data_IF_120478771337
#
_entry.id   IF_120478771337
#
_cell.length_a   1.000
_cell.length_b   1.000
_cell.length_c   1.000
_cell.angle_alpha   90.00
_cell.angle_beta   90.00
_cell.angle_gamma   90.00
#
_symmetry.space_group_name_H-M   'P 1'
#
loop_
_entity.id
_entity.type
_entity.pdbx_description
1 polymer ?
#
# COMPACT_ATOMS: atom_id res chain seq x y z
N UNK A 1 -38.47 -26.13 -10.88
CA UNK A 1 -37.50 -26.04 -11.63
C UNK A 1 -36.97 -25.44 -10.31
N UNK A 2 -35.40 -25.80 -10.31
CA UNK A 2 -34.64 -25.19 -9.29
C UNK A 2 -34.56 -23.67 -10.11
N UNK A 3 -34.61 -22.37 -9.04
CA UNK A 3 -34.26 -21.40 -9.99
C UNK A 3 -32.84 -21.32 -9.39
N UNK A 4 -31.62 -21.23 -10.03
CA UNK A 4 -30.66 -21.25 -10.37
C UNK A 4 -30.20 -19.77 -9.29
N UNK A 5 -29.84 -19.77 -8.27
CA UNK A 5 -30.09 -18.60 -7.27
C UNK A 5 -28.62 -17.95 -7.85
N UNK A 6 -28.03 -16.91 -8.24
CA UNK A 6 -26.89 -16.77 -8.51
C UNK A 6 -25.90 -16.52 -7.55
N UNK A 7 -24.64 -16.71 -7.62
CA UNK A 7 -23.33 -16.80 -6.74
C UNK A 7 -22.32 -15.96 -6.97
N UNK A 8 -21.72 -15.65 -6.19
CA UNK A 8 -20.53 -14.69 -6.51
C UNK A 8 -19.27 -16.04 -7.34
N UNK A 9 -18.84 -15.73 -8.06
CA UNK A 9 -17.64 -16.62 -8.79
C UNK A 9 -16.52 -16.10 -7.68
N UNK A 10 -16.21 -15.49 -7.30
CA UNK A 10 -15.29 -14.95 -6.59
C UNK A 10 -15.42 -15.85 -5.10
N UNK A 11 -15.83 -15.72 -4.57
CA UNK A 11 -16.25 -16.50 -2.56
C UNK A 11 -17.34 -17.16 -3.00
N UNK A 12 -17.75 -17.71 -4.01
CA UNK A 12 -18.71 -18.79 -3.95
C UNK A 12 -19.82 -18.77 -3.13
N UNK A 13 -20.29 -17.70 -2.59
CA UNK A 13 -21.53 -17.35 -1.55
C UNK A 13 -22.97 -16.60 -2.83
N UNK A 14 -23.99 -16.54 -2.25
CA UNK A 14 -25.12 -16.16 -2.65
C UNK A 14 -25.78 -14.67 -1.82
N UNK A 15 -25.62 -14.58 -0.79
CA UNK A 15 -26.17 -13.66 -0.06
C UNK A 15 -24.93 -12.81 1.27
N UNK A 16 -24.64 -11.78 1.27
CA UNK A 16 -24.11 -11.04 1.99
C UNK A 16 -25.00 -9.74 2.13
N UNK A 17 -25.54 -9.65 3.23
CA UNK A 17 -26.51 -8.36 4.05
C UNK A 17 -25.97 -7.28 3.37
N UNK A 18 -24.58 -7.02 3.23
CA UNK A 18 -24.19 -5.61 3.09
C UNK A 18 -23.90 -5.42 1.42
N UNK A 19 -23.44 -6.47 0.49
CA UNK A 19 -23.42 -6.56 -0.42
C UNK A 19 -24.50 -7.18 -1.58
N UNK A 20 -24.99 -6.18 -2.49
CA UNK A 20 -25.37 -7.44 -3.55
C UNK A 20 -24.55 -7.87 -4.53
N UNK A 21 -25.50 -9.06 -5.35
CA UNK A 21 -24.81 -9.22 -6.83
C UNK A 21 -24.50 -8.32 -7.56
N UNK A 22 -23.58 -7.78 -8.40
CA UNK A 22 -23.64 -7.47 -9.72
C UNK A 22 -23.01 -8.58 -10.49
N UNK A 23 -23.39 -7.97 -11.84
CA UNK A 23 -23.21 -8.49 -13.05
C UNK A 23 -22.26 -7.32 -13.89
N UNK A 24 -21.00 -6.99 -13.65
CA UNK A 24 -19.97 -6.56 -14.38
C UNK A 24 -19.72 -6.22 -15.51
N UNK A 25 -20.12 -7.18 -16.67
CA UNK A 25 -20.24 -7.52 -18.03
C UNK A 25 -21.07 -8.28 -18.21
N UNK A 26 -21.05 -8.33 -19.83
CA UNK A 26 -21.93 -9.28 -20.03
C UNK A 26 -21.98 -10.68 -20.05
N UNK A 27 -20.99 -11.43 -19.68
CA UNK A 27 -19.81 -12.45 -19.10
C UNK A 27 -21.38 -13.11 -18.39
N UNK A 28 -21.93 -14.15 -18.26
CA UNK A 28 -22.89 -15.60 -17.02
C UNK A 28 -22.69 -15.20 -15.76
N UNK A 29 -20.95 -14.63 -15.73
CA UNK A 29 -20.38 -14.24 -14.25
C UNK A 29 -21.03 -13.18 -13.14
N UNK A 30 -21.95 -13.81 -12.03
CA UNK A 30 -21.89 -12.34 -10.74
C UNK A 30 -21.08 -12.15 -9.75
N UNK A 31 -20.74 -11.17 -9.33
CA UNK A 31 -19.81 -10.95 -8.22
C UNK A 31 -20.54 -10.42 -7.53
N UNK A 32 -19.87 -10.17 -6.11
CA UNK A 32 -20.01 -9.07 -5.27
C UNK A 32 -19.16 -8.12 -5.61
N UNK A 33 -19.75 -6.37 -5.74
CA UNK A 33 -18.68 -5.31 -5.77
C UNK A 33 -17.24 -5.78 -5.00
N UNK A 34 -17.90 -5.71 -3.78
CA UNK A 34 -16.50 -5.95 -2.65
C UNK A 34 -15.40 -6.82 -3.00
N UNK A 35 -15.85 -8.23 -3.53
CA UNK A 35 -15.41 -9.20 -4.20
C UNK A 35 -14.79 -9.16 -5.74
N UNK A 36 -15.35 -8.31 -6.48
CA UNK A 36 -14.43 -7.57 -7.56
C UNK A 36 -13.25 -6.69 -7.51
N UNK A 37 -13.97 -5.87 -6.62
CA UNK A 37 -12.51 -4.98 -5.95
C UNK A 37 -11.35 -5.51 -6.01
N UNK A 38 -11.83 -6.13 -4.60
CA UNK A 38 -10.57 -6.71 -3.91
C UNK A 38 -9.48 -7.56 -5.14
N UNK A 39 -10.29 -8.32 -6.41
CA UNK A 39 -9.44 -9.11 -7.00
C UNK A 39 -8.92 -8.47 -7.88
N UNK A 40 -9.29 -6.99 -8.79
CA UNK A 40 -8.96 -6.31 -9.74
C UNK A 40 -7.82 -5.38 -8.96
N UNK A 41 -7.89 -5.45 -7.34
CA UNK A 41 -6.71 -4.70 -6.46
C UNK A 41 -5.61 -5.80 -6.26
N UNK A 42 -5.74 -6.82 -6.22
CA UNK A 42 -4.75 -8.32 -6.26
C UNK A 42 -4.06 -8.05 -7.28
N UNK A 43 -4.94 -8.10 -8.58
CA UNK A 43 -4.35 -8.07 -9.74
C UNK A 43 -3.81 -6.21 -10.60
N UNK A 44 -3.54 -5.83 -9.44
CA UNK A 44 -2.93 -4.81 -10.04
C UNK A 44 -1.88 -4.43 -10.83
N UNK A 45 -1.69 -3.66 -12.08
CA UNK A 45 -0.70 -3.69 -13.12
C UNK A 45 -1.35 -4.47 -14.43
N UNK A 46 -2.00 -5.38 -13.76
CA UNK A 46 -1.80 -6.47 -15.16
C UNK A 46 -3.31 -6.14 -15.76
N UNK A 47 -3.90 -6.69 -16.89
CA UNK A 47 -4.91 -6.96 -17.91
C UNK A 47 -6.24 -7.15 -17.18
N UNK A 48 -6.02 -7.81 -15.71
CA UNK A 48 -7.16 -8.45 -15.18
C UNK A 48 -8.06 -7.34 -14.16
N UNK A 49 -6.97 -5.95 -14.04
CA UNK A 49 -7.40 -4.99 -12.89
C UNK A 49 -8.16 -4.16 -13.78
N UNK A 50 -8.55 -4.09 -15.13
CA UNK A 50 -9.06 -3.27 -15.59
C UNK A 50 -10.29 -3.77 -16.57
N UNK A 51 -10.01 -4.91 -17.44
CA UNK A 51 -10.33 -5.61 -18.06
C UNK A 51 -11.13 -7.49 -17.80
N UNK A 52 -11.94 -7.54 -18.22
CA UNK A 52 -13.06 -9.15 -18.57
C UNK A 52 -11.57 -10.37 -18.82
N UNK A 53 -11.29 -10.93 -17.64
CA UNK A 53 -10.81 -11.77 -18.32
C UNK A 53 -11.60 -12.74 -20.05
N UNK A 54 -12.53 -12.91 -20.17
CA UNK A 54 -13.13 -13.41 -21.21
C UNK A 54 -14.00 -12.69 -22.19
N UNK A 55 -14.44 -12.04 -21.76
CA UNK A 55 -15.12 -10.92 -23.28
C UNK A 55 -14.36 -9.89 -23.00
N UNK A 56 -13.44 -9.26 -22.61
CA UNK A 56 -12.50 -8.04 -22.36
C UNK A 56 -13.45 -7.28 -22.60
N UNK A 57 -14.57 -6.94 -21.67
CA UNK A 57 -14.85 -5.46 -21.53
C UNK A 57 -14.82 -4.79 -20.16
N UNK A 58 -14.66 -3.70 -20.08
CA UNK A 58 -13.83 -2.77 -18.94
C UNK A 58 -14.69 -3.29 -17.67
N UNK A 59 -13.91 -3.19 -16.70
CA UNK A 59 -14.46 -3.76 -15.57
C UNK A 59 -14.93 -1.85 -14.92
N UNK A 60 -15.91 -2.38 -13.89
CA UNK A 60 -16.19 -1.02 -13.17
C UNK A 60 -14.45 -0.78 -12.36
N UNK A 61 -14.36 0.84 -12.22
CA UNK A 61 -13.33 0.93 -11.09
C UNK A 61 -13.49 0.42 -10.07
N UNK A 62 -12.98 0.04 -9.36
CA UNK A 62 -12.43 -0.49 -7.94
C UNK A 62 -12.32 0.48 -6.84
N UNK A 63 -11.92 1.70 -7.51
CA UNK A 63 -11.40 2.57 -6.17
C UNK A 63 -12.55 3.07 -5.14
N UNK A 64 -13.62 3.21 -6.02
CA UNK A 64 -14.52 3.97 -4.93
C UNK A 64 -15.30 2.78 -4.20
N UNK A 65 -15.08 1.14 -4.94
CA UNK A 65 -16.07 0.30 -3.67
C UNK A 65 -14.76 0.17 -2.41
N UNK A 66 -13.43 0.27 -2.65
CA UNK A 66 -12.67 -0.01 -1.26
C UNK A 66 -11.84 1.52 -0.62
N UNK A 67 -12.90 2.66 -1.14
CA UNK A 67 -12.53 3.64 -0.52
C UNK A 67 -13.45 4.24 0.82
N UNK A 68 -13.12 4.17 2.03
CA UNK A 68 -14.04 4.77 2.81
C UNK A 68 -14.29 5.76 2.41
N UNK A 69 -15.54 6.57 1.96
CA UNK A 69 -16.10 7.73 2.42
C UNK A 69 -15.32 8.91 3.30
N UNK A 70 -13.88 9.09 3.56
CA UNK A 70 -13.03 9.79 4.19
C UNK A 70 -12.84 11.08 3.60
N UNK A 71 -13.85 12.34 3.83
CA UNK A 71 -13.28 13.27 3.45
C UNK A 71 -12.24 13.91 3.59
N UNK A 72 -11.64 13.45 4.03
CA UNK A 72 -9.85 14.05 4.79
C UNK A 72 -9.04 13.66 3.21
N UNK A 73 -8.64 14.49 2.85
CA UNK A 73 -7.65 14.93 1.95
C UNK A 73 -6.09 14.90 2.89
N UNK A 74 -5.85 13.54 2.89
CA UNK A 74 -4.43 13.24 3.24
C UNK A 74 -2.91 12.88 2.46
N UNK A 75 -1.86 13.35 2.29
CA UNK A 75 -0.58 13.25 1.29
C UNK A 75 -0.96 11.74 1.55
N UNK A 76 -0.18 11.44 0.43
CA UNK A 76 -0.18 9.79 0.15
C UNK A 76 1.35 9.80 0.57
N UNK A 77 1.85 9.21 1.93
CA UNK A 77 3.11 9.09 2.16
C UNK A 77 3.75 7.20 1.89
N UNK A 78 4.30 6.91 1.14
CA UNK A 78 5.24 5.97 0.82
C UNK A 78 6.56 5.52 1.88
N UNK A 79 7.21 4.71 2.10
CA UNK A 79 8.53 3.90 2.81
C UNK A 79 8.77 3.28 2.06
N UNK A 80 10.25 3.36 1.92
CA UNK A 80 11.19 2.74 0.82
C UNK A 80 12.29 2.32 1.61
N UNK A 81 12.10 1.05 2.07
CA UNK A 81 13.63 0.79 2.32
C UNK A 81 14.26 0.08 1.60
N UNK A 82 15.65 0.42 1.26
CA UNK A 82 17.12 -0.62 0.53
C UNK A 82 18.37 -0.33 1.79
N UNK A 83 18.92 -1.38 1.37
CA UNK A 83 20.11 -1.99 1.96
C UNK A 83 20.43 -1.44 3.53
N UNK A 84 18.93 -1.42 4.44
CA UNK A 84 18.85 -1.15 6.24
C UNK A 84 18.66 0.57 6.31
N UNK A 85 18.24 1.12 4.97
CA UNK A 85 18.02 2.78 4.76
C UNK A 85 16.95 2.26 4.73
N UNK A 86 15.69 3.48 5.48
CA UNK A 86 14.36 3.81 5.06
C UNK A 86 14.02 5.26 4.73
N UNK A 87 13.37 5.86 3.79
CA UNK A 87 13.09 6.39 3.46
C UNK A 87 11.64 6.79 3.26
N UNK A 88 11.22 8.10 3.60
CA UNK A 88 9.65 8.46 3.54
C UNK A 88 9.56 9.30 2.31
N UNK A 89 8.93 9.11 1.16
CA UNK A 89 8.19 10.27 0.24
C UNK A 89 7.05 10.17 0.06
N UNK A 90 6.26 11.53 0.10
CA UNK A 90 5.35 11.52 -0.59
C UNK A 90 4.81 10.98 -1.97
N UNK A 91 3.62 11.01 -2.11
CA UNK A 91 3.37 10.01 -3.74
C UNK A 91 2.64 10.62 -4.46
N UNK A 92 2.19 10.79 -5.71
CA UNK A 92 1.37 10.96 -6.54
C UNK A 92 0.73 9.99 -7.25
N UNK A 93 -0.56 9.54 -7.56
CA UNK A 93 -0.56 8.96 -8.88
C UNK A 93 -0.25 9.47 -10.32
N UNK A 94 -0.50 8.83 -11.04
CA UNK A 94 -0.18 8.66 -12.43
C UNK A 94 1.51 8.34 -12.93
N UNK A 95 1.32 8.69 -14.15
CA UNK A 95 3.47 7.89 -14.82
C UNK A 95 4.03 8.77 -14.50
N UNK A 96 3.40 10.56 -14.04
CA UNK A 96 4.30 11.51 -13.40
C UNK A 96 4.63 11.59 -12.30
N UNK A 97 4.09 11.09 -11.59
CA UNK A 97 3.74 11.05 -10.07
C UNK A 97 4.89 9.69 -9.81
N UNK A 98 4.92 8.34 -10.57
CA UNK A 98 5.98 7.35 -10.88
C UNK A 98 7.49 8.49 -11.25
N UNK A 99 7.54 8.16 -12.09
CA UNK A 99 9.07 9.24 -12.68
C UNK A 99 9.85 10.05 -11.62
N UNK A 100 8.51 10.88 -10.69
CA UNK A 100 9.29 11.82 -9.68
C UNK A 100 9.40 10.55 -8.45
N UNK A 101 8.81 9.57 -8.43
CA UNK A 101 9.07 8.67 -6.98
C UNK A 101 10.16 7.99 -7.29
N UNK A 102 10.43 7.24 -8.61
CA UNK A 102 11.66 6.69 -8.99
C UNK A 102 12.80 7.22 -9.02
N UNK A 103 12.57 8.66 -9.48
CA UNK A 103 13.88 9.64 -9.28
C UNK A 103 14.19 10.31 -7.98
N UNK A 104 13.28 10.18 -7.16
CA UNK A 104 13.34 10.58 -5.81
C UNK A 104 14.31 9.31 -5.36
N UNK A 105 13.55 8.37 -5.15
CA UNK A 105 14.77 6.76 -4.97
C UNK A 105 16.08 6.93 -5.24
N UNK A 106 16.41 7.29 -6.68
CA UNK A 106 17.45 6.51 -6.96
C UNK A 106 18.77 8.06 -6.39
N UNK A 107 17.81 9.48 -6.35
CA UNK A 107 18.79 10.24 -5.47
C UNK A 107 18.71 9.61 -3.92
N UNK A 108 18.23 9.62 -3.11
CA UNK A 108 17.77 9.27 -2.23
C UNK A 108 19.00 8.42 -1.01
N UNK A 109 19.19 7.13 -2.27
CA UNK A 109 19.66 5.85 -2.23
C UNK A 109 20.95 5.71 -2.86
N UNK A 110 21.28 6.99 -3.60
CA UNK A 110 22.37 7.15 -4.43
C UNK A 110 22.60 6.43 -5.84
N UNK A 111 21.54 5.64 -6.13
CA UNK A 111 21.84 4.39 -7.21
C UNK A 111 22.25 5.24 -8.58
N UNK A 112 22.64 4.26 -9.39
CA UNK A 112 23.12 4.92 -11.17
C UNK A 112 21.81 5.27 -11.93
N UNK A 113 22.00 5.86 -12.68
CA UNK A 113 21.05 6.51 -13.52
C UNK A 113 20.12 5.44 -14.28
N UNK A 114 20.95 4.34 -14.75
CA UNK A 114 20.77 2.94 -16.17
C UNK A 114 20.55 1.70 -15.06
N UNK A 115 20.49 2.15 -13.70
CA UNK A 115 20.03 0.80 -12.23
C UNK A 115 18.66 0.38 -12.33
N UNK A 116 17.90 -0.73 -13.05
CA UNK A 116 16.66 -1.11 -12.93
C UNK A 116 16.27 -1.10 -11.24
N UNK A 117 14.88 -0.48 -11.55
CA UNK A 117 14.36 -0.59 -10.23
C UNK A 117 13.38 -1.76 -9.94
N UNK A 118 13.54 -2.61 -9.01
CA UNK A 118 12.70 -3.80 -9.45
C UNK A 118 11.49 -3.40 -7.43
N UNK A 119 10.54 -3.06 -7.57
CA UNK A 119 9.82 -2.43 -6.46
C UNK A 119 8.64 -3.24 -6.62
N UNK A 120 8.88 -3.60 -5.04
CA UNK A 120 7.51 -4.23 -4.37
C UNK A 120 6.87 -3.36 -3.29
N UNK A 121 5.97 -3.07 -3.67
CA UNK A 121 4.54 -2.42 -2.89
C UNK A 121 3.82 -3.26 -1.55
N UNK A 122 4.03 -2.77 -0.43
CA UNK A 122 3.07 -3.46 0.41
C UNK A 122 2.42 -2.82 1.25
N UNK A 123 1.30 -2.86 1.45
CA UNK A 123 0.39 -2.26 2.07
C UNK A 123 -0.44 -3.10 2.45
N UNK A 124 -1.29 -2.40 3.51
CA UNK A 124 -2.56 -3.39 4.09
C UNK A 124 -4.19 -3.10 2.90
N UNK A 125 -4.87 -4.08 2.85
CA UNK A 125 -5.90 -4.61 2.13
C UNK A 125 -6.57 -3.56 2.27
N UNK A 126 -7.24 -2.64 2.11
CA UNK A 126 -8.68 -1.35 2.28
C UNK A 126 -9.56 -2.62 2.74
N UNK A 127 -10.17 -3.33 3.90
CA UNK A 127 -11.13 -4.07 4.58
C UNK A 127 -12.27 -3.20 4.25
N UNK A 128 -13.21 -3.58 3.56
CA UNK A 128 -14.82 -3.11 3.33
C UNK A 128 -15.56 -3.25 4.90
N UNK A 129 -14.58 -4.00 5.65
CA UNK A 129 -15.43 -4.30 6.85
C UNK A 129 -15.35 -3.03 7.93
N UNK A 130 -16.00 -2.13 8.30
CA UNK A 130 -17.69 -2.13 8.44
C UNK A 130 -17.44 -0.14 8.99
N UNK A 131 -18.93 -0.37 8.21
CA UNK A 131 -19.21 0.77 8.74
C UNK A 131 -19.90 0.47 9.96
N UNK A 132 -19.25 1.65 10.85
CA UNK A 132 -19.76 1.46 12.48
C UNK A 132 -21.19 1.79 11.86
N UNK A 133 -22.35 1.06 12.25
CA UNK A 133 -23.14 1.40 12.74
C UNK A 133 -23.25 2.43 13.75
N UNK A 134 -23.61 3.70 14.28
CA UNK A 134 -23.32 4.50 15.33
C UNK A 134 -23.56 3.92 16.49
N UNK A 135 -22.41 3.67 17.82
CA UNK A 135 -22.40 2.40 18.82
C UNK A 135 -23.55 3.00 19.00
N UNK A 136 -24.24 2.04 19.27
CA UNK A 136 -25.43 1.41 20.00
C UNK A 136 -24.49 1.88 22.15
N UNK A 137 -24.45 2.27 23.27
CA UNK A 137 -23.96 2.71 23.67
C UNK A 137 -23.22 1.50 24.86
N UNK A 138 -23.09 0.19 24.24
CA UNK A 138 -22.88 -0.83 25.04
C UNK A 138 -22.36 -2.18 24.34
N UNK A 139 -21.74 -1.64 23.35
CA UNK A 139 -20.43 -3.05 22.52
C UNK A 139 -18.89 -2.51 22.75
N UNK A 140 -18.04 -3.88 23.03
CA UNK A 140 -16.67 -3.69 22.86
C UNK A 140 -16.13 -2.94 22.07
N UNK A 141 -15.36 -1.64 21.84
CA UNK A 141 -14.45 -1.49 20.89
C UNK A 141 -14.09 -2.26 19.77
N UNK A 142 -14.56 -1.51 18.69
CA UNK A 142 -14.37 -2.48 17.54
C UNK A 142 -13.16 -2.91 16.98
N UNK A 143 -12.95 -4.43 17.02
CA UNK A 143 -11.99 -5.36 16.66
C UNK A 143 -11.72 -4.23 15.34
N UNK A 144 -11.10 -3.83 15.04
CA UNK A 144 -10.03 -2.90 13.63
C UNK A 144 -9.52 -3.94 13.19
N UNK A 145 -10.12 -4.74 12.06
CA UNK A 145 -9.81 -5.66 11.47
C UNK A 145 -8.14 -5.42 10.39
N UNK A 146 -7.09 -5.22 10.63
CA UNK A 146 -5.93 -4.94 10.22
C UNK A 146 -6.17 -5.53 8.77
N UNK A 147 -6.50 -5.11 7.65
CA UNK A 147 -6.32 -6.02 6.43
C UNK A 147 -5.95 -6.49 6.52
N UNK A 148 -5.75 -7.69 5.30
CA UNK A 148 -4.72 -8.69 4.50
C UNK A 148 -3.39 -8.23 3.96
N UNK A 149 -2.60 -8.14 4.45
CA UNK A 149 -1.21 -7.61 4.46
C UNK A 149 -0.79 -7.96 2.55
N UNK A 150 -1.30 -7.18 1.68
CA UNK A 150 -1.13 -7.10 0.41
C UNK A 150 0.13 -6.66 -0.43
N UNK A 151 0.87 -7.61 -1.33
CA UNK A 151 2.00 -7.47 -2.04
C UNK A 151 1.67 -7.00 -3.28
N UNK A 152 1.93 -5.74 -4.04
CA UNK A 152 1.77 -5.37 -5.33
C UNK A 152 3.47 -5.25 -6.23
N UNK A 153 3.43 -5.77 -7.47
CA UNK A 153 5.33 -5.68 -7.72
C UNK A 153 4.67 -4.75 -9.29
N UNK A 154 5.83 -4.43 -9.13
CA UNK A 154 6.08 -3.88 -10.78
C UNK A 154 5.86 -2.59 -10.98
N UNK A 155 6.08 -1.85 -11.77
CA UNK A 155 5.61 0.02 -11.96
C UNK A 155 3.91 0.05 -12.29
N UNK A 156 3.36 -1.31 -13.08
CA UNK A 156 1.83 -1.06 -13.15
C UNK A 156 1.34 -0.91 -12.21
N UNK A 157 1.50 -1.43 -11.08
CA UNK A 157 0.51 -1.33 -9.57
C UNK A 157 0.93 -0.21 -9.17
N UNK A 158 1.96 0.83 -9.61
CA UNK A 158 1.65 1.95 -8.48
C UNK A 158 0.58 2.88 -8.39
N UNK A 159 0.07 2.83 -9.32
CA UNK A 159 -1.20 3.89 -8.80
C UNK A 159 -2.57 2.90 -7.56
N UNK A 160 -2.27 2.02 -7.98
CA UNK A 160 -3.24 1.16 -7.08
C UNK A 160 -2.22 1.04 -5.41
N UNK A 161 -1.36 0.76 -5.34
CA UNK A 161 -0.37 1.47 -4.15
C UNK A 161 -0.37 2.85 -3.79
N UNK A 162 -0.56 3.61 -4.51
CA UNK A 162 -0.57 5.01 -4.42
C UNK A 162 -2.02 5.53 -3.31
N UNK A 163 -3.10 4.80 -3.94
CA UNK A 163 -4.32 4.66 -3.53
C UNK A 163 -4.54 3.96 -2.23
N UNK A 164 -3.71 2.87 -2.05
CA UNK A 164 -4.13 1.91 -0.64
C UNK A 164 -2.97 3.31 0.75
N UNK A 165 -1.69 3.80 0.29
CA UNK A 165 -1.24 4.92 0.78
C UNK A 165 -2.27 5.73 1.33
N UNK A 166 -3.41 6.76 0.04
CA UNK A 166 -4.01 7.49 0.91
C UNK A 166 -5.13 7.16 1.43
N UNK A 167 -5.93 6.06 1.15
CA UNK A 167 -6.92 5.40 2.22
C UNK A 167 -6.08 5.48 3.64
N UNK A 168 -5.13 4.99 3.71
CA UNK A 168 -4.22 4.59 4.89
C UNK A 168 -4.24 6.05 5.77
N UNK A 169 -3.53 6.89 5.08
CA UNK A 169 -3.79 8.36 5.19
C UNK A 169 -4.43 8.72 5.73
N UNK A 170 -5.85 8.93 5.26
CA UNK A 170 -7.01 9.60 5.46
C UNK A 170 -7.79 8.46 7.27
N UNK A 171 -7.30 7.10 7.01
CA UNK A 171 -7.80 6.46 8.25
C UNK A 171 -7.07 7.19 9.39
N UNK A 172 -6.01 7.06 9.44
CA UNK A 172 -5.43 7.65 10.67
C UNK A 172 -5.23 9.65 10.85
N UNK A 173 -6.04 10.33 10.12
CA UNK A 173 -6.21 11.22 10.75
C UNK A 173 -7.44 11.08 11.13
N UNK A 174 -8.64 10.44 10.85
CA UNK A 174 -9.90 9.91 11.46
C UNK A 174 -9.82 9.41 12.99
N UNK A 175 -8.82 8.20 13.39
CA UNK A 175 -8.46 8.02 14.61
C UNK A 175 -7.67 8.73 15.36
N UNK A 176 -6.77 9.86 15.13
CA UNK A 176 -6.33 10.94 15.53
C UNK A 176 -7.37 11.81 16.46
N UNK A 177 -8.03 12.15 15.52
CA UNK A 177 -9.63 13.06 15.70
C UNK A 177 -10.10 12.17 17.23
N UNK A 178 -10.15 11.27 17.53
CA UNK A 178 -11.36 10.54 18.51
C UNK A 178 -10.35 10.28 20.00
N UNK A 179 -8.89 10.27 19.35
CA UNK A 179 -8.00 10.46 20.85
C UNK A 179 -8.37 11.83 21.26
N UNK A 180 -8.53 13.26 21.38
CA UNK A 180 -8.51 14.22 21.34
C UNK A 180 -9.60 14.93 22.70
N UNK A 181 -9.98 14.15 22.86
CA UNK A 181 -11.50 14.42 24.01
C UNK A 181 -11.19 13.72 25.59
N UNK A 182 -10.73 13.90 26.25
CA UNK A 182 -10.67 14.00 27.75
C UNK A 182 -10.10 15.19 27.95
N UNK A 183 -11.25 15.74 28.49
CA UNK A 183 -10.93 16.86 29.53
C UNK A 183 -10.54 16.79 30.54
N UNK A 184 -9.36 16.94 31.12
CA UNK A 184 -9.01 16.33 32.97
C UNK A 184 -9.45 17.92 33.22
N UNK A 185 -10.51 17.81 33.67
CA UNK A 185 -10.87 19.30 34.75
C UNK A 185 -10.51 18.76 35.96
N UNK A 186 -8.82 19.55 36.03
CA UNK A 186 -8.34 19.91 37.30
C UNK A 186 -8.24 21.61 37.06
N UNK A 187 -9.62 22.07 38.09
CA UNK A 187 -9.76 22.84 38.20
C UNK A 187 -8.43 23.78 39.30
N UNK A 188 -7.34 24.56 38.75
CA UNK A 188 -6.32 25.31 39.35
C UNK A 188 -6.19 26.39 38.60
N UNK A 189 -6.49 27.37 39.59
CA UNK A 189 -6.42 29.14 38.61
C UNK A 189 -5.21 29.75 38.57
N UNK A 190 -5.29 30.21 37.94
CA UNK A 190 -4.23 31.37 37.36
C UNK A 190 -3.61 32.48 38.14
N UNK A 191 -2.77 32.48 39.07
CA UNK A 191 -2.04 33.92 38.99
C UNK A 191 -0.77 34.50 37.92
N UNK A 192 -1.04 35.07 36.90
CA UNK A 192 -0.83 36.79 37.08
C UNK A 192 0.79 36.49 36.81
N UNK A 193 1.51 37.84 35.48
CA UNK A 193 2.95 37.60 35.22
C UNK A 193 3.85 38.49 35.86
N UNK A 194 5.09 38.45 35.63
CA UNK A 194 6.03 39.69 35.51
C UNK A 194 7.96 39.51 34.95
N UNK A 195 7.89 40.69 34.19
CA UNK A 195 8.76 40.77 34.10
C UNK A 195 10.07 40.70 34.20
N UNK A 196 10.81 40.41 33.42
CA UNK A 196 12.60 41.29 32.94
C UNK A 196 13.45 40.71 34.33
N UNK A 197 14.68 40.02 33.35
CA UNK A 197 15.66 40.58 33.63
C UNK A 197 17.14 39.65 32.73
N UNK A 198 17.90 39.84 32.02
CA UNK A 198 19.62 39.38 31.95
C UNK A 198 20.24 40.11 33.00
N UNK A 199 21.71 39.15 32.81
CA UNK A 199 22.22 38.20 32.49
C UNK A 199 23.80 38.29 33.83
N UNK A 200 23.94 36.60 34.14
CA UNK A 200 25.06 36.39 34.10
C UNK A 200 25.73 35.02 34.52
N UNK A 201 26.72 34.95 33.40
CA UNK A 201 27.85 33.86 33.47
C UNK A 201 29.31 34.47 34.32
N UNK A 202 30.52 33.54 34.26
CA UNK A 202 30.81 32.11 35.18
C UNK A 202 31.48 32.08 36.18
N UNK A 203 31.68 30.97 36.43
CA UNK A 203 32.15 30.15 37.00
C UNK A 203 32.40 28.65 37.78
N UNK A 204 33.29 27.58 37.47
CA UNK A 204 34.30 27.53 37.27
C UNK A 204 34.95 26.00 37.74
N UNK A 205 35.78 25.32 37.29
CA UNK A 205 37.14 24.31 37.55
C UNK A 205 36.09 22.98 37.52
N UNK A 206 37.23 22.23 36.64
CA UNK A 206 37.43 21.37 36.45
C UNK A 206 38.08 20.54 37.62
N UNK A 207 38.95 19.06 37.15
CA UNK A 207 38.29 18.02 37.47
C UNK A 207 38.83 16.49 38.20
N UNK A 208 38.31 15.71 37.97
CA UNK A 208 38.83 14.39 38.41
C UNK A 208 38.23 12.99 37.70
N UNK A 209 39.05 12.44 36.89
CA UNK A 209 39.03 10.63 36.20
C UNK A 209 39.31 10.05 37.30
N UNK A 210 39.54 8.48 37.16
CA UNK A 210 39.08 7.79 36.57
C UNK A 210 38.25 6.38 36.86
N UNK A 211 37.72 5.15 36.55
CA UNK A 211 38.01 4.04 36.88
C UNK A 211 37.60 2.97 35.33
N UNK A 212 38.33 2.67 34.29
CA UNK A 212 38.49 0.86 34.19
C UNK A 212 36.91 -0.10 33.93
N UNK A 213 37.23 -1.02 32.95
CA UNK A 213 36.53 -1.29 31.75
C UNK A 213 36.18 -3.07 32.66
N UNK A 214 35.55 -3.73 32.08
CA UNK A 214 35.13 -5.12 32.36
C UNK A 214 34.67 -5.81 30.66
N UNK A 215 35.61 -6.72 30.38
CA UNK A 215 35.86 -7.65 28.95
C UNK A 215 34.46 -8.75 29.33
N UNK A 216 33.90 -8.87 28.02
CA UNK A 216 33.80 -10.02 27.31
C UNK A 216 33.25 -11.47 27.94
N UNK A 217 32.77 -12.53 27.44
CA UNK A 217 32.91 -12.78 25.69
C UNK A 217 31.42 -13.10 25.31
N UNK A 218 31.79 -13.93 23.94
CA UNK A 218 31.32 -14.58 23.30
C UNK A 218 29.62 -14.73 22.39
N UNK A 219 29.80 -15.24 21.04
CA UNK A 219 30.43 -16.24 20.47
C UNK A 219 30.11 -16.66 18.78
N UNK A 220 30.65 -17.04 17.86
CA UNK A 220 30.39 -16.81 16.55
C UNK A 220 29.49 -18.14 16.01
N UNK A 221 28.38 -17.98 15.19
CA UNK A 221 28.85 -18.78 13.93
C UNK A 221 27.31 -18.81 13.42
N UNK A 222 27.99 -18.90 11.99
CA UNK A 222 26.72 -18.67 10.69
C UNK A 222 26.88 -20.05 10.20
N UNK A 223 25.96 -20.91 9.31
CA UNK A 223 26.55 -21.89 8.56
C UNK A 223 25.54 -22.09 7.64
N UNK A 224 25.17 -21.57 6.24
CA UNK A 224 24.71 -22.21 5.58
C UNK A 224 25.61 -23.39 5.13
N UNK A 225 24.52 -24.43 4.40
CA UNK A 225 25.22 -25.29 3.67
C UNK A 225 23.97 -26.48 2.96
N UNK A 226 24.48 -26.06 1.53
CA UNK A 226 23.82 -26.87 0.98
C UNK A 226 24.07 -28.20 0.20
N UNK A 227 23.47 -29.43 -0.14
CA UNK A 227 23.39 -30.38 -0.91
C UNK A 227 22.33 -30.75 -1.59
N UNK A 228 21.79 -30.71 -2.87
CA UNK A 228 21.07 -31.97 -3.84
C UNK A 228 22.16 -33.28 -3.80
N UNK A 229 21.95 -34.48 -4.23
CA UNK A 229 21.12 -34.82 -5.61
C UNK A 229 20.40 -35.98 -5.04
N UNK A 230 19.53 -36.50 -6.28
CA UNK A 230 19.16 -37.42 -7.04
C UNK A 230 17.74 -37.77 -7.11
N UNK A 231 18.02 -37.76 -9.17
CA UNK A 231 17.50 -38.16 -10.42
C UNK A 231 15.74 -38.82 -9.99
N UNK A 232 15.18 -38.78 -10.93
CA UNK A 232 14.53 -39.54 -11.53
C UNK A 232 13.78 -38.90 -12.82
N UNK A 233 14.04 -39.73 -14.30
CA UNK A 233 13.69 -39.19 -15.53
C UNK A 233 12.67 -39.76 -16.16
N UNK A 234 12.07 -38.97 -16.77
CA UNK A 234 11.14 -39.04 -18.01
C UNK A 234 10.80 -38.39 -19.21
N UNK A 235 10.88 -38.76 -20.32
CA UNK A 235 11.32 -38.11 -21.61
C UNK A 235 10.22 -37.79 -21.98
N UNK A 236 10.67 -36.43 -23.01
CA UNK A 236 9.87 -35.84 -24.78
C UNK A 236 8.79 -35.44 -24.68
N UNK A 237 8.52 -34.10 -25.18
CA UNK A 237 7.82 -34.38 -26.87
C UNK A 237 7.79 -32.92 -26.96
N UNK A 238 8.17 -32.75 -28.62
CA UNK A 238 8.57 -31.94 -29.40
C UNK A 238 8.56 -30.63 -29.58
N UNK A 239 9.34 -29.83 -29.94
CA UNK A 239 9.55 -28.91 -31.11
C UNK A 239 8.39 -28.90 -32.00
N UNK A 240 8.10 -27.49 -31.82
CA UNK A 240 7.69 -27.02 -33.50
C UNK A 240 6.85 -25.44 -32.89
N UNK A 241 7.40 -24.16 -33.55
CA UNK A 241 7.80 -23.64 -34.67
C UNK A 241 7.06 -22.74 -34.72
N UNK A 242 7.70 -21.36 -35.32
CA UNK A 242 7.03 -20.42 -35.77
C UNK A 242 6.92 -19.21 -34.78
N UNK A 243 7.26 -18.29 -35.31
CA UNK A 243 7.52 -16.47 -34.75
C UNK A 243 6.64 -16.02 -35.37
N UNK A 244 6.11 -15.02 -34.85
CA UNK A 244 5.75 -14.11 -35.47
C UNK A 244 6.02 -12.63 -34.95
N UNK A 245 6.93 -11.89 -35.27
CA UNK A 245 7.21 -10.61 -36.12
C UNK A 245 6.63 -9.33 -35.36
N UNK A 246 7.70 -8.64 -34.66
CA UNK A 246 8.25 -7.18 -34.39
C UNK A 246 7.61 -6.12 -35.67
N UNK A 247 6.50 -5.50 -35.17
CA UNK A 247 6.40 -4.07 -35.92
C UNK A 247 5.83 -3.40 -34.51
N UNK A 248 7.24 -2.49 -33.88
CA UNK A 248 7.06 -1.01 -34.73
C UNK A 248 5.85 -0.33 -34.96
N UNK A 249 5.44 0.61 -34.13
CA UNK A 249 4.77 1.64 -34.67
C UNK A 249 5.50 3.11 -33.60
N UNK A 250 6.84 3.63 -34.27
CA UNK A 250 6.47 5.21 -33.95
C UNK A 250 5.35 6.07 -34.81
N UNK A 251 4.63 6.57 -33.76
CA UNK A 251 4.20 7.49 -34.19
C UNK A 251 5.03 9.11 -33.96
N UNK A 252 6.00 9.69 -34.78
CA UNK A 252 6.41 10.77 -34.38
C UNK A 252 5.12 11.95 -34.17
N UNK A 253 5.29 13.02 -33.23
CA UNK A 253 5.42 14.58 -32.90
C UNK A 253 5.48 15.10 -34.62
N UNK A 254 4.13 15.52 -35.25
CA UNK A 254 4.50 17.04 -36.08
C UNK A 254 3.30 17.98 -35.78
N UNK A 255 3.65 19.33 -34.90
CA UNK A 255 3.07 20.63 -34.85
C UNK A 255 2.41 20.65 -36.36
N UNK A 256 1.09 21.37 -36.75
CA UNK A 256 0.57 22.86 -37.27
C UNK A 256 -0.15 23.15 -36.43
N UNK A 257 0.17 24.47 -36.40
CA UNK A 257 -1.39 25.56 -35.78
C UNK A 257 -1.71 25.74 -36.85
N UNK A 258 -2.98 26.41 -37.27
CA UNK A 258 -3.54 27.18 -38.09
C UNK A 258 -3.92 28.61 -37.24
N UNK A 259 -3.26 29.28 -37.73
CA UNK A 259 -3.94 30.75 -37.85
C UNK A 259 -4.19 31.59 -36.44
#
# INVERSE_FOLDING_TARGET
MSEDVPICWICLDTARPEAHLIQPCNCPRHAHAPCLARWQLQSAGSRKETHCEFCDCELPDWKNVLTPQCGANAPAVMNVNFDGRTYSFEVKPGPEGYRQFTEAIRRAFSLPDDSELNITFTCDEPSTTSWEEPPSPVVAPPLVHQGSLLTLQGAGAYDAAVHCASVSAARRILSQSQRGDTPTHAAGPPLRPFEQHLPYTPRGAQPRTPMSPVSSPGAASSSSTSADPAMVSHKNRRLAGFGRKIRSALCDFLTIKPQ
#
